data_IF_809310980708
#
_entry.id   IF_809310980708
#
_cell.length_a   1.000
_cell.length_b   1.000
_cell.length_c   1.000
_cell.angle_alpha   90.00
_cell.angle_beta   90.00
_cell.angle_gamma   90.00
#
_symmetry.space_group_name_H-M   'P 1'
#
loop_
_entity.id
_entity.type
_entity.pdbx_description
1 polymer ?
#
# COMPACT_ATOMS: atom_id res chain seq x y z
N UNK A 1 -3.22 -43.81 -7.85
CA UNK A 1 -1.81 -42.98 -7.63
C UNK A 1 -1.62 -42.34 -8.01
N UNK A 2 -2.17 -41.57 -9.42
CA UNK A 2 -2.00 -40.78 -10.20
C UNK A 2 -2.65 -39.57 -10.10
N UNK A 3 -4.30 -39.43 -9.73
CA UNK A 3 -4.97 -38.83 -9.04
C UNK A 3 -4.95 -37.73 -7.46
N UNK A 4 -4.24 -38.79 -6.92
CA UNK A 4 -3.36 -38.15 -5.50
C UNK A 4 -2.35 -37.61 -5.52
N UNK A 5 -1.55 -37.33 -7.10
CA UNK A 5 -0.68 -36.44 -7.16
C UNK A 5 -0.89 -34.89 -7.69
N UNK A 6 -2.44 -35.20 -8.63
CA UNK A 6 -2.57 -33.86 -9.03
C UNK A 6 -3.47 -33.05 -8.19
N UNK A 7 -4.34 -33.81 -7.19
CA UNK A 7 -4.75 -32.99 -5.86
C UNK A 7 -3.78 -32.35 -4.80
N UNK A 8 -2.22 -33.24 -4.85
CA UNK A 8 -1.69 -32.57 -3.70
C UNK A 8 -1.28 -31.15 -4.93
N UNK A 9 -0.78 -31.39 -6.12
CA UNK A 9 0.03 -30.25 -6.57
C UNK A 9 -1.04 -29.28 -7.07
N UNK A 10 -2.44 -29.26 -6.94
CA UNK A 10 -3.58 -28.38 -6.62
C UNK A 10 -3.52 -27.88 -5.80
N UNK A 11 -3.45 -28.36 -4.46
CA UNK A 11 -3.52 -28.21 -2.61
C UNK A 11 -2.35 -27.35 -2.59
N UNK A 12 -1.17 -27.49 -3.31
CA UNK A 12 0.21 -26.81 -3.17
C UNK A 12 0.06 -25.59 -3.79
N UNK A 13 -0.53 -25.61 -5.14
CA UNK A 13 -0.84 -24.23 -5.46
C UNK A 13 -1.75 -23.68 -4.82
N UNK A 14 -2.96 -23.26 -4.33
CA UNK A 14 -3.45 -22.83 -3.47
C UNK A 14 -2.48 -22.30 -2.31
N UNK A 15 -2.07 -22.98 -1.70
CA UNK A 15 -1.41 -22.86 -0.69
C UNK A 15 -0.19 -21.57 -0.89
N UNK A 16 0.20 -22.56 -1.89
CA UNK A 16 1.62 -20.88 -2.18
C UNK A 16 0.66 -19.40 -2.78
N UNK A 17 -0.12 -19.21 -3.02
CA UNK A 17 -1.01 -17.81 -3.82
C UNK A 17 -1.42 -17.54 -2.64
N UNK A 18 -2.06 -18.29 -1.46
CA UNK A 18 -2.56 -17.58 -0.04
C UNK A 18 -1.65 -17.08 0.95
N UNK A 19 -0.29 -18.32 0.79
CA UNK A 19 0.86 -17.52 1.46
C UNK A 19 1.70 -16.09 0.53
N UNK A 20 1.81 -16.15 -0.62
CA UNK A 20 1.65 -14.58 -1.37
C UNK A 20 1.10 -13.49 -0.96
N UNK A 21 -0.53 -14.21 -0.68
CA UNK A 21 -1.01 -12.81 -0.26
C UNK A 21 -0.70 -12.10 1.16
N UNK A 22 -0.49 -13.40 2.38
CA UNK A 22 -0.27 -13.02 3.66
C UNK A 22 1.25 -12.62 3.53
N UNK A 23 2.27 -12.65 2.46
CA UNK A 23 3.12 -11.91 2.17
C UNK A 23 2.73 -10.62 1.93
N UNK A 24 2.15 -10.11 1.11
CA UNK A 24 1.73 -8.89 0.29
C UNK A 24 1.25 -7.62 1.37
N UNK A 25 0.26 -8.70 2.20
CA UNK A 25 -0.55 -8.25 3.49
C UNK A 25 0.54 -7.61 4.26
N UNK A 26 1.58 -8.17 4.50
CA UNK A 26 2.23 -7.83 6.19
C UNK A 26 3.54 -6.68 5.54
N UNK A 27 3.65 -6.85 3.68
CA UNK A 27 4.25 -5.60 3.46
C UNK A 27 3.33 -4.02 3.25
N UNK A 28 2.30 -4.32 2.82
CA UNK A 28 0.90 -3.32 3.48
C UNK A 28 1.28 -2.87 4.94
N UNK A 29 1.11 -3.12 6.21
CA UNK A 29 1.42 -3.08 6.88
C UNK A 29 2.86 -2.37 7.67
N UNK A 30 3.68 -2.79 7.06
CA UNK A 30 4.89 -1.90 7.31
C UNK A 30 5.01 -0.78 6.73
N UNK A 31 4.87 -0.91 5.41
CA UNK A 31 4.83 0.15 4.31
C UNK A 31 3.92 1.18 4.89
N UNK A 32 2.74 0.98 5.67
CA UNK A 32 2.05 1.83 6.42
C UNK A 32 2.03 2.48 7.66
N UNK A 33 3.13 1.20 8.53
CA UNK A 33 4.07 2.15 9.67
C UNK A 33 4.73 3.12 9.38
N UNK A 34 5.52 2.63 8.31
CA UNK A 34 6.88 3.25 7.40
C UNK A 34 6.08 5.31 7.19
N UNK A 35 4.80 4.93 6.81
CA UNK A 35 4.09 6.32 6.33
C UNK A 35 3.42 6.79 7.28
N UNK A 36 2.82 6.85 8.31
CA UNK A 36 2.46 7.47 9.07
C UNK A 36 4.08 7.93 10.03
N UNK A 37 4.79 7.31 10.09
CA UNK A 37 6.25 7.54 10.61
C UNK A 37 6.88 8.99 9.88
N UNK A 38 6.25 9.24 8.53
CA UNK A 38 7.07 9.95 7.59
C UNK A 38 5.87 11.44 7.85
N UNK A 39 4.63 11.28 8.29
CA UNK A 39 3.87 12.03 8.66
C UNK A 39 4.05 12.68 9.69
N UNK A 40 4.57 11.95 11.14
CA UNK A 40 5.21 12.59 12.16
C UNK A 40 6.04 13.58 12.35
N UNK A 41 7.29 12.75 11.30
CA UNK A 41 8.10 13.96 10.89
C UNK A 41 7.96 15.45 9.99
N UNK A 42 7.07 15.25 9.14
CA UNK A 42 6.69 16.16 8.16
C UNK A 42 6.11 17.01 9.39
N UNK A 43 5.47 16.60 10.34
CA UNK A 43 4.63 17.31 10.90
C UNK A 43 5.39 18.04 11.92
N UNK A 44 6.87 17.58 12.59
CA UNK A 44 7.57 18.01 13.47
C UNK A 44 8.23 19.00 12.98
N UNK A 45 8.96 18.83 11.90
CA UNK A 45 9.81 19.35 10.56
C UNK A 45 9.03 20.98 10.39
N UNK A 46 8.10 21.05 10.40
CA UNK A 46 7.07 21.99 10.32
C UNK A 46 6.62 22.73 10.92
N UNK A 47 6.75 22.32 12.50
CA UNK A 47 6.39 23.13 13.65
C UNK A 47 7.93 23.36 14.45
N UNK A 48 9.04 22.63 14.12
CA UNK A 48 10.50 23.37 14.36
C UNK A 48 10.28 24.53 13.97
N UNK A 49 10.91 25.64 14.84
CA UNK A 49 11.68 27.01 14.80
C UNK A 49 12.94 27.06 13.85
N UNK A 50 13.72 26.01 14.11
CA UNK A 50 14.90 25.62 13.45
C UNK A 50 14.96 25.65 12.12
N UNK A 51 15.93 26.32 11.24
CA UNK A 51 16.03 26.67 9.78
C UNK A 51 17.19 25.07 9.02
N UNK A 52 17.57 24.52 10.01
CA UNK A 52 18.18 23.41 9.50
C UNK A 52 17.80 22.10 10.00
N UNK A 53 17.66 20.69 9.59
CA UNK A 53 17.53 19.48 10.18
C UNK A 53 18.33 18.76 10.05
N UNK A 54 18.56 17.82 10.72
CA UNK A 54 19.66 16.18 10.93
C UNK A 54 18.90 15.46 10.14
N UNK A 55 19.02 14.97 8.88
CA UNK A 55 18.84 13.58 8.23
C UNK A 55 19.63 12.39 8.24
N UNK A 56 19.09 11.10 8.26
CA UNK A 56 19.54 10.11 8.28
C UNK A 56 19.59 9.17 6.73
N UNK A 57 20.57 9.38 5.96
CA UNK A 57 20.64 8.83 5.02
C UNK A 57 21.93 7.17 4.70
N UNK A 58 21.34 6.66 4.46
CA UNK A 58 22.11 5.43 4.55
C UNK A 58 22.97 5.12 6.15
N UNK A 59 24.04 5.36 6.06
CA UNK A 59 24.54 5.04 7.68
C UNK A 59 25.45 6.46 8.05
N UNK A 60 24.77 7.55 6.87
CA UNK A 60 25.54 9.07 7.47
C UNK A 60 24.35 10.00 7.86
N UNK A 61 24.99 10.81 8.97
CA UNK A 61 24.01 11.84 9.12
C UNK A 61 24.00 13.23 8.72
N UNK A 62 23.56 13.82 8.33
CA UNK A 62 23.27 15.01 6.64
C UNK A 62 22.54 15.90 7.53
N UNK A 63 23.27 16.98 7.76
CA UNK A 63 22.50 18.83 8.38
C UNK A 63 22.29 19.25 6.83
N UNK A 64 20.54 19.50 6.84
CA UNK A 64 20.08 20.18 5.17
C UNK A 64 19.52 21.27 5.83
N UNK A 65 18.89 22.15 5.01
CA UNK A 65 17.98 22.89 5.05
C UNK A 65 16.52 22.34 5.53
N UNK A 66 15.62 22.78 6.51
CA UNK A 66 14.35 22.39 6.81
C UNK A 66 13.28 22.24 5.17
N UNK A 67 13.49 23.30 4.52
CA UNK A 67 12.85 23.51 3.15
C UNK A 67 12.95 21.82 2.24
N UNK A 68 14.55 21.60 2.48
CA UNK A 68 15.15 20.45 1.82
C UNK A 68 14.35 18.90 2.14
N UNK A 69 14.86 18.89 3.56
CA UNK A 69 14.07 18.07 4.72
C UNK A 69 13.09 17.41 4.41
N UNK A 70 11.68 18.61 4.16
CA UNK A 70 10.72 18.20 3.80
C UNK A 70 10.17 18.12 2.30
N UNK A 71 10.96 18.70 1.54
CA UNK A 71 10.79 18.38 -0.07
C UNK A 71 11.35 16.17 0.22
N UNK A 72 12.40 16.09 0.69
CA UNK A 72 12.39 14.84 0.83
C UNK A 72 11.98 13.62 1.40
N UNK A 73 10.79 14.05 2.38
CA UNK A 73 10.18 13.66 2.90
C UNK A 73 8.73 13.60 2.34
N UNK A 74 8.79 14.30 1.75
CA UNK A 74 7.31 14.46 1.11
C UNK A 74 7.17 13.55 -0.07
N UNK A 75 8.16 13.30 -0.99
CA UNK A 75 8.39 12.73 -1.93
C UNK A 75 8.24 11.21 -1.17
N UNK A 76 9.24 10.86 -0.22
CA UNK A 76 9.06 9.64 0.28
C UNK A 76 7.56 8.81 0.33
N UNK A 77 6.87 10.04 0.67
CA UNK A 77 5.37 9.75 1.45
C UNK A 77 4.40 9.54 0.34
N UNK A 78 4.46 10.23 -1.06
CA UNK A 78 4.30 10.18 -1.96
C UNK A 78 4.22 8.75 -2.63
N UNK A 79 5.53 8.27 -2.51
CA UNK A 79 6.19 7.12 -3.27
C UNK A 79 5.46 5.84 -2.22
N UNK A 80 5.78 5.77 -1.32
CA UNK A 80 4.63 5.03 -0.34
C UNK A 80 3.57 4.92 -0.84
N UNK A 81 2.76 5.89 -0.58
CA UNK A 81 1.45 6.28 -0.97
C UNK A 81 0.93 5.15 -2.94
N UNK A 82 1.58 5.36 -3.29
CA UNK A 82 1.67 4.40 -4.93
C UNK A 82 1.84 3.58 -4.70
N UNK A 83 2.99 3.04 -3.80
CA UNK A 83 3.18 1.92 -3.82
C UNK A 83 2.07 1.27 -2.92
N UNK A 84 1.62 1.37 -1.91
CA UNK A 84 0.18 1.07 -0.74
C UNK A 84 -0.78 1.05 -2.14
N UNK A 85 -1.31 1.54 -2.50
CA UNK A 85 -2.61 1.60 -3.71
C UNK A 85 -1.89 0.89 -4.71
N UNK A 86 -0.81 0.16 -5.41
CA UNK A 86 -0.59 -1.02 -6.89
C UNK A 86 -0.69 -2.06 -5.21
N UNK A 87 -0.06 -1.99 -3.98
CA UNK A 87 0.11 -3.55 -3.24
C UNK A 87 -1.66 -4.07 -3.07
N UNK A 88 -2.03 -3.01 -2.93
CA UNK A 88 -3.51 -3.06 -2.06
C UNK A 88 -4.43 -3.27 -3.72
N UNK A 89 -4.05 -2.93 -4.76
CA UNK A 89 -5.05 -3.99 -6.00
C UNK A 89 -4.45 -4.90 -6.74
N UNK A 90 -3.09 -5.09 -6.52
CA UNK A 90 -2.46 -6.87 -6.10
C UNK A 90 -3.23 -7.62 -5.29
N UNK A 91 -3.10 -7.34 -4.55
CA UNK A 91 -4.01 -8.24 -3.67
C UNK A 91 -5.18 -8.62 -3.64
N UNK A 92 -5.82 -7.40 -4.39
CA UNK A 92 -7.67 -8.00 -4.61
C UNK A 92 -7.75 -8.69 -5.59
N UNK A 93 -6.44 -8.51 -7.07
CA UNK A 93 -6.44 -9.48 -8.10
C UNK A 93 -6.11 -11.18 -7.40
N UNK A 94 -4.97 -11.11 -6.69
CA UNK A 94 -4.88 -12.39 -6.12
C UNK A 94 -5.62 -13.55 -5.24
N UNK A 95 -6.83 -12.51 -4.49
CA UNK A 95 -7.53 -12.97 -3.72
C UNK A 95 -8.60 -13.61 -4.87
N UNK A 96 -8.90 -12.93 -5.41
CA UNK A 96 -10.33 -13.21 -6.29
C UNK A 96 -9.86 -14.83 -7.12
N UNK A 97 -8.31 -14.74 -7.65
CA UNK A 97 -8.04 -15.94 -8.21
C UNK A 97 -7.89 -16.53 -7.11
N UNK A 98 -7.46 -17.04 -5.98
CA UNK A 98 -7.60 -17.79 -4.53
C UNK A 98 -9.17 -18.58 -4.60
N UNK A 99 -10.14 -17.34 -4.38
CA UNK A 99 -11.62 -17.50 -4.89
C UNK A 99 -12.16 -18.33 -5.70
N UNK A 100 -11.18 -18.28 -7.25
CA UNK A 100 -11.74 -19.13 -8.27
C UNK A 100 -11.24 -20.25 -7.80
N UNK A 101 -10.13 -20.61 -7.72
CA UNK A 101 -9.15 -21.84 -7.26
C UNK A 101 -10.00 -22.13 -6.05
N UNK A 102 -10.42 -21.92 -5.57
CA UNK A 102 -11.49 -22.88 -4.20
C UNK A 102 -13.23 -22.47 -4.68
N UNK A 103 -13.58 -22.62 -5.95
CA UNK A 103 -14.81 -22.52 -6.44
C UNK A 103 -15.53 -21.85 -5.44
N UNK A 104 -15.27 -20.71 -4.74
CA UNK A 104 -15.91 -19.68 -4.51
C UNK A 104 -16.50 -18.14 -5.03
N UNK A 105 -17.58 -17.62 -4.64
CA UNK A 105 -18.00 -16.88 -5.69
C UNK A 105 -17.04 -15.56 -5.26
N UNK A 106 -16.86 -14.54 -6.56
CA UNK A 106 -15.70 -13.71 -6.77
C UNK A 106 -16.50 -11.92 -5.82
N UNK A 107 -15.20 -11.63 -5.52
CA UNK A 107 -15.49 -10.61 -4.36
C UNK A 107 -16.09 -9.40 -5.00
N UNK A 108 -17.36 -9.20 -4.38
CA UNK A 108 -17.93 -8.32 -4.74
C UNK A 108 -18.41 -7.03 -3.84
N UNK A 109 -18.30 -5.71 -4.16
CA UNK A 109 -18.25 -4.46 -3.83
C UNK A 109 -16.84 -4.05 -3.35
N UNK A 110 -15.16 -4.47 -3.63
CA UNK A 110 -13.96 -3.92 -2.89
C UNK A 110 -13.18 -3.43 -4.48
N UNK A 111 -13.81 -3.85 -5.76
CA UNK A 111 -13.21 -2.94 -6.95
C UNK A 111 -13.95 -1.79 -6.99
N UNK A 112 -14.70 -1.19 -6.42
CA UNK A 112 -15.26 0.16 -6.22
C UNK A 112 -14.13 1.48 -6.16
N UNK A 113 -14.15 2.74 -6.72
CA UNK A 113 -13.20 3.66 -7.13
C UNK A 113 -14.11 4.92 -6.79
N UNK A 114 -13.66 5.72 -5.47
CA UNK A 114 -14.30 6.85 -5.10
C UNK A 114 -14.66 7.75 -6.33
N UNK A 115 -16.05 8.22 -6.50
CA UNK A 115 -16.07 9.58 -7.29
C UNK A 115 -15.45 10.54 -7.36
N UNK A 116 -15.29 10.97 -8.65
CA UNK A 116 -14.39 11.88 -8.76
C UNK A 116 -15.18 13.18 -9.26
N UNK A 117 -14.06 14.48 -8.62
CA UNK A 117 -14.55 15.30 -8.46
C UNK A 117 -16.20 15.86 -9.05
N UNK A 118 -15.97 15.76 -10.71
CA UNK A 118 -16.41 16.23 -11.52
C UNK A 118 -17.51 15.03 -11.60
N UNK A 119 -17.62 13.94 -11.31
CA UNK A 119 -18.97 12.61 -11.26
C UNK A 119 -19.69 13.30 -10.08
N UNK A 120 -19.32 13.80 -8.93
CA UNK A 120 -19.82 14.22 -7.41
C UNK A 120 -20.31 15.90 -7.96
N UNK A 121 -19.56 16.73 -9.03
CA UNK A 121 -20.68 17.84 -8.99
C UNK A 121 -21.84 18.15 -9.82
N UNK A 122 -22.71 17.05 -10.80
CA UNK A 122 -24.26 16.83 -11.14
C UNK A 122 -24.33 16.42 -9.79
N UNK A 123 -24.34 15.67 -8.88
CA UNK A 123 -25.41 15.37 -7.50
C UNK A 123 -25.37 16.58 -6.60
N UNK A 124 -24.13 17.27 -6.24
CA UNK A 124 -24.50 18.32 -5.69
C UNK A 124 -25.11 19.71 -6.46
N UNK A 125 -26.22 19.50 -7.16
CA UNK A 125 -26.70 21.15 -7.58
C UNK A 125 -28.33 19.80 -7.45
N UNK A 126 -28.28 19.08 -6.76
CA UNK A 126 -29.41 18.26 -6.94
C UNK A 126 -30.09 17.87 -5.70
N UNK A 127 -29.13 18.16 -4.47
CA UNK A 127 -29.21 18.12 -2.94
C UNK A 127 -28.86 19.83 -2.90
#
# INVERSE_FOLDING_TARGET
MDDTKEQLAYLAKIEALAEEILVDRREMIKLDERRNGLRVAIREIKNTTENKSWVHIGASLIRISKTKALEILQRDKNLIDVEIETLQKNIKVKVNNLNALEHKSPLTGLMLNPLSNKEMSPLKKHF
#
